data_IF_211419492673
#
_entry.id   IF_211419492673
#
_cell.length_a   1.000
_cell.length_b   1.000
_cell.length_c   1.000
_cell.angle_alpha   90.00
_cell.angle_beta   90.00
_cell.angle_gamma   90.00
#
_symmetry.space_group_name_H-M   'P 1'
#
loop_
_entity.id
_entity.type
_entity.pdbx_description
1 polymer ?
#
# COMPACT_ATOMS: atom_id res chain seq x y z
N UNK A 1 6.45 5.33 32.82
CA UNK A 1 6.11 4.25 32.51
C UNK A 1 4.88 3.63 30.88
N UNK A 2 5.67 3.11 29.69
CA UNK A 2 4.46 3.21 28.25
C UNK A 2 3.56 2.21 28.96
N UNK A 3 1.92 2.86 28.82
CA UNK A 3 1.27 1.35 28.85
C UNK A 3 1.37 -0.11 28.47
N UNK A 4 0.93 -1.30 29.25
CA UNK A 4 1.42 -2.20 28.76
C UNK A 4 -0.26 -2.81 27.89
N UNK A 5 -0.65 -1.96 27.03
CA UNK A 5 -2.05 -1.44 26.24
C UNK A 5 -1.82 -2.56 25.26
N UNK A 6 -2.18 -3.83 25.48
CA UNK A 6 -1.95 -5.31 24.24
C UNK A 6 -2.15 -4.35 22.86
N UNK A 7 -1.43 -4.53 21.94
CA UNK A 7 -0.98 -3.84 20.80
C UNK A 7 -2.17 -4.98 19.92
N UNK A 8 -2.53 -4.02 18.61
CA UNK A 8 -3.51 -4.71 18.03
C UNK A 8 -2.76 -4.59 16.25
N UNK A 9 -2.89 -5.56 15.40
CA UNK A 9 -2.06 -5.72 14.02
C UNK A 9 -3.85 -6.55 13.22
N UNK A 10 -3.31 -5.79 12.14
CA UNK A 10 -4.22 -6.77 11.14
C UNK A 10 -3.39 -7.62 10.00
N UNK A 11 -3.98 -8.78 9.94
CA UNK A 11 -3.30 -9.75 8.88
C UNK A 11 -4.54 -9.74 8.02
N UNK A 12 -4.42 -9.12 6.45
CA UNK A 12 -4.95 -8.89 5.81
C UNK A 12 -4.66 -9.67 4.43
N UNK A 13 -5.40 -10.42 3.53
CA UNK A 13 -5.26 -10.70 1.96
C UNK A 13 -5.47 -9.81 1.53
N UNK A 14 -4.73 -8.89 0.45
CA UNK A 14 -4.90 -8.21 -0.25
C UNK A 14 -4.96 -8.27 -1.80
N UNK A 15 -5.20 -7.74 -2.57
CA UNK A 15 -5.17 -7.83 -4.30
C UNK A 15 -3.96 -6.86 -5.10
N UNK A 16 -2.73 -6.97 -4.85
CA UNK A 16 -1.79 -5.85 -5.84
C UNK A 16 -1.97 -5.85 -6.82
N UNK A 17 -2.59 -6.74 -7.45
CA UNK A 17 -2.71 -6.74 -9.41
C UNK A 17 -1.26 -6.50 -9.48
N UNK A 18 -0.83 -5.56 -10.52
CA UNK A 18 0.39 -4.93 -11.11
C UNK A 18 1.09 -3.89 -10.40
N UNK A 19 1.48 -3.82 -9.80
CA UNK A 19 2.64 -2.97 -8.36
C UNK A 19 3.87 -1.72 -9.29
N UNK A 20 3.04 -0.61 -9.02
CA UNK A 20 4.40 0.18 -9.03
C UNK A 20 5.07 0.42 -8.07
N UNK A 21 6.12 -0.13 -8.64
CA UNK A 21 7.61 0.12 -7.12
C UNK A 21 7.98 1.41 -7.27
N UNK A 22 8.49 2.17 -6.50
CA UNK A 22 8.84 3.09 -6.12
C UNK A 22 9.99 3.32 -4.81
N UNK A 23 11.17 3.73 -4.78
CA UNK A 23 11.90 4.43 -3.82
C UNK A 23 11.05 6.02 -3.25
N UNK A 24 10.34 6.48 -4.09
CA UNK A 24 10.06 8.32 -4.17
C UNK A 24 8.78 8.05 -2.72
N UNK A 25 9.41 9.17 -1.86
CA UNK A 25 8.20 9.38 -0.47
C UNK A 25 7.54 10.48 -1.28
N UNK A 26 6.46 9.94 -2.32
CA UNK A 26 5.66 10.64 -2.77
C UNK A 26 4.08 10.06 -2.44
N UNK A 27 3.02 10.97 -2.23
CA UNK A 27 2.10 10.58 -1.97
C UNK A 27 0.67 10.86 -3.47
N UNK A 28 0.57 9.30 -3.86
CA UNK A 28 -0.04 8.79 -4.88
C UNK A 28 -1.50 9.10 -4.77
N UNK A 29 -2.57 10.12 -5.81
CA UNK A 29 -3.77 9.85 -5.39
C UNK A 29 -4.52 9.03 -6.20
N UNK A 30 -3.64 8.20 -7.06
CA UNK A 30 -4.41 7.41 -7.72
C UNK A 30 -3.07 6.18 -8.03
N UNK A 31 -3.29 4.48 -8.44
CA UNK A 31 -2.39 4.14 -9.08
C UNK A 31 -1.78 5.24 -10.35
N UNK A 32 -0.55 4.89 -10.50
CA UNK A 32 0.26 5.55 -11.44
C UNK A 32 0.09 5.08 -12.94
N UNK A 33 -0.03 6.32 -14.17
CA UNK A 33 -0.64 5.73 -15.57
C UNK A 33 0.93 4.47 -15.68
N UNK A 34 0.35 2.96 -16.50
CA UNK A 34 1.69 2.42 -16.80
C UNK A 34 2.52 3.37 -18.05
N UNK A 35 2.51 4.17 -18.62
CA UNK A 35 2.85 4.89 -19.62
C UNK A 35 4.00 6.04 -19.22
N UNK A 36 3.11 6.79 -18.49
CA UNK A 36 4.16 7.89 -17.74
C UNK A 36 4.48 7.85 -16.59
N UNK A 37 4.48 6.86 -15.57
CA UNK A 37 4.15 6.41 -14.11
C UNK A 37 4.08 7.76 -13.53
N UNK A 38 2.66 8.87 -13.67
CA UNK A 38 2.32 9.75 -12.90
C UNK A 38 1.26 9.28 -12.65
N UNK A 39 0.40 9.57 -11.37
CA UNK A 39 -0.97 9.47 -10.71
C UNK A 39 -2.18 10.50 -11.54
N UNK A 40 -1.62 11.85 -11.67
CA UNK A 40 -2.35 12.55 -12.90
C UNK A 40 -1.56 12.69 -14.15
N UNK A 41 -2.04 12.42 -15.12
CA UNK A 41 -1.73 12.17 -15.97
C UNK A 41 -2.73 12.45 -17.31
N UNK A 42 -2.21 13.19 -18.81
CA UNK A 42 -3.49 12.99 -19.41
C UNK A 42 -3.20 12.03 -21.35
N UNK A 43 -2.56 10.58 -20.89
CA UNK A 43 -2.47 9.65 -21.56
C UNK A 43 -3.50 9.07 -22.28
N UNK A 44 -3.79 8.97 -23.62
CA UNK A 44 -5.39 8.55 -23.87
C UNK A 44 -5.66 7.02 -23.82
N UNK A 45 -4.38 5.67 -23.07
CA UNK A 45 -4.67 4.27 -23.13
C UNK A 45 -5.43 4.85 -21.87
N UNK A 46 -5.29 5.17 -20.77
CA UNK A 46 -6.28 5.23 -19.23
C UNK A 46 -6.09 4.34 -19.02
N UNK A 47 -4.72 3.18 -19.22
CA UNK A 47 -3.82 2.33 -18.22
C UNK A 47 -3.12 2.79 -16.95
N UNK A 48 -3.56 2.49 -16.13
CA UNK A 48 -2.79 2.48 -14.87
C UNK A 48 -2.65 1.43 -13.90
N UNK A 49 -1.46 1.17 -12.84
CA UNK A 49 -1.14 -0.35 -11.80
C UNK A 49 -2.77 -0.30 -11.18
N UNK A 50 -2.39 -1.34 -10.74
CA UNK A 50 -3.29 -1.90 -9.94
C UNK A 50 -3.14 -1.22 -8.39
N UNK A 51 -1.89 -1.34 -7.30
CA UNK A 51 -1.23 -1.03 -6.10
C UNK A 51 -0.21 0.03 -6.50
N UNK A 52 0.46 0.25 -5.16
CA UNK A 52 1.82 1.15 -5.46
C UNK A 52 2.52 0.42 -4.09
N UNK A 53 4.11 0.20 -4.54
CA UNK A 53 4.61 -0.26 -3.69
C UNK A 53 5.95 0.21 -3.50
N UNK A 54 6.18 0.70 -2.03
CA UNK A 54 6.93 2.25 -1.59
C UNK A 54 8.24 0.78 -1.20
N UNK A 55 9.55 0.75 -1.68
CA UNK A 55 10.31 -0.13 -1.61
C UNK A 55 11.60 1.15 -1.26
N UNK A 56 11.94 1.95 -0.39
CA UNK A 56 12.29 2.99 -0.03
C UNK A 56 13.72 2.09 1.17
N UNK A 57 14.30 3.17 1.93
CA UNK A 57 15.29 2.42 3.03
C UNK A 57 14.69 2.39 4.10
N UNK A 58 13.31 1.96 4.60
CA UNK A 58 12.93 1.84 5.89
C UNK A 58 13.00 -0.05 5.89
N UNK A 59 12.50 -0.01 7.10
CA UNK A 59 12.68 -1.77 7.44
C UNK A 59 11.49 -2.49 6.91
N UNK A 60 10.39 -2.10 6.24
CA UNK A 60 9.11 -2.61 5.95
C UNK A 60 8.75 -1.94 4.38
N UNK A 61 8.51 -2.89 3.64
CA UNK A 61 7.98 -2.49 2.33
C UNK A 61 6.77 -1.94 2.82
N UNK A 62 6.00 -0.58 2.06
CA UNK A 62 4.62 -0.23 2.38
C UNK A 62 4.25 -0.23 1.37
N UNK A 63 2.85 -0.96 1.23
CA UNK A 63 1.81 -1.18 -0.16
C UNK A 63 0.27 -0.59 0.32
N UNK A 64 0.11 0.30 -0.91
CA UNK A 64 -0.56 0.80 -1.28
C UNK A 64 -2.05 0.68 -2.25
N UNK A 65 -3.05 0.56 -1.67
CA UNK A 65 -4.60 0.39 -2.01
C UNK A 65 -5.42 1.06 -2.06
N UNK A 66 -5.98 1.01 -3.15
CA UNK A 66 -7.02 2.29 -3.76
C UNK A 66 -8.33 1.84 -3.40
N UNK A 67 -8.85 0.52 -3.68
CA UNK A 67 -10.30 0.39 -3.44
C UNK A 67 -10.79 -0.59 -2.63
N UNK A 68 -11.65 -0.37 -1.50
CA UNK A 68 -11.70 -0.90 -0.11
C UNK A 68 -12.05 -2.51 -0.77
N UNK A 69 -12.37 -2.83 -1.92
CA UNK A 69 -12.87 -4.16 -2.25
C UNK A 69 -11.82 -5.38 -2.13
N UNK A 70 -10.38 -4.68 -2.75
CA UNK A 70 -9.11 -5.69 -2.75
C UNK A 70 -8.37 -5.50 -1.38
N UNK A 71 -9.15 -5.19 -0.33
CA UNK A 71 -8.77 -5.61 1.57
C UNK A 71 -9.98 -6.78 1.73
N UNK A 72 -9.01 -7.69 2.33
CA UNK A 72 -10.07 -8.97 3.36
C UNK A 72 -8.95 -8.85 4.42
N UNK A 73 -9.79 -8.05 5.91
CA UNK A 73 -9.02 -8.33 7.09
C UNK A 73 -9.03 -9.70 7.23
N UNK A 74 -8.56 -10.65 7.28
CA UNK A 74 -8.88 -11.89 7.70
C UNK A 74 -8.52 -12.30 8.87
N UNK A 75 -7.57 -11.48 9.80
CA UNK A 75 -6.78 -11.60 11.48
C UNK A 75 -7.14 -10.72 11.50
N UNK A 76 -7.14 -10.59 13.64
CA UNK A 76 -7.27 -9.67 14.26
C UNK A 76 -5.55 -10.38 15.40
N UNK A 77 -4.65 -9.89 15.26
CA UNK A 77 -3.30 -10.42 15.71
C UNK A 77 -2.90 -9.32 17.31
N UNK A 78 -3.45 -9.92 18.24
CA UNK A 78 -3.25 -9.13 19.85
C UNK A 78 -1.36 -9.73 19.83
N UNK A 79 -0.77 -8.40 20.71
CA UNK A 79 0.49 -8.66 20.70
C UNK A 79 1.04 -7.89 21.61
N UNK A 80 2.12 -8.49 22.86
CA UNK A 80 2.64 -7.31 23.72
C UNK A 80 4.35 -7.47 22.69
N UNK A 81 4.35 -5.67 22.93
CA UNK A 81 6.04 -5.97 22.57
C UNK A 81 6.93 -5.88 23.60
N UNK A 82 8.19 -7.12 23.48
CA UNK A 82 8.81 -6.93 25.09
C UNK A 82 10.26 -6.10 24.41
#
# INVERSE_FOLDING_TARGET
MRSLTDRKMLLVRTCLGEPFVTSSAKSYARPPCTSCQEDKCHCSNNQFYDSVIGDGSWNFRECIVYNMTDVYPEYIVTYNRV
#
